data_IF_725812126447
#
_entry.id   IF_725812126447
#
_cell.length_a   1.000
_cell.length_b   1.000
_cell.length_c   1.000
_cell.angle_alpha   90.00
_cell.angle_beta   90.00
_cell.angle_gamma   90.00
#
_symmetry.space_group_name_H-M   'P 1'
#
loop_
_entity.id
_entity.type
_entity.pdbx_description
1 polymer ?
#
# COMPACT_ATOMS: atom_id res chain seq x y z
N UNK A 1 16.79 13.80 -1.86
CA UNK A 1 14.84 13.90 -1.36
C UNK A 1 14.85 12.95 -0.06
N UNK A 2 13.92 13.92 0.92
CA UNK A 2 13.90 13.23 2.19
C UNK A 2 12.61 11.98 2.14
N UNK A 3 13.69 11.27 3.47
CA UNK A 3 12.76 10.00 3.29
C UNK A 3 11.30 10.05 3.46
N UNK A 4 10.75 10.83 3.82
CA UNK A 4 9.33 10.63 3.65
C UNK A 4 8.57 11.15 2.26
N UNK A 5 9.08 11.65 1.66
CA UNK A 5 8.75 11.79 0.49
C UNK A 5 9.32 10.86 -0.81
N UNK A 6 10.04 10.15 -0.31
CA UNK A 6 10.11 8.44 -0.95
C UNK A 6 9.40 7.62 -0.86
N UNK A 7 9.10 7.43 0.45
CA UNK A 7 7.59 6.46 1.47
C UNK A 7 6.87 6.88 0.46
N UNK A 8 6.03 8.32 0.97
CA UNK A 8 4.88 8.85 0.20
C UNK A 8 4.86 8.43 -1.40
N UNK A 9 6.12 8.69 -2.30
CA UNK A 9 5.68 8.46 -3.82
C UNK A 9 5.96 6.48 -3.61
N UNK A 10 6.63 6.13 -3.05
CA UNK A 10 6.46 4.35 -2.97
C UNK A 10 5.00 3.69 -2.52
N UNK A 11 4.53 3.96 -1.82
CA UNK A 11 2.86 3.89 -0.81
C UNK A 11 2.07 4.15 -2.21
N UNK A 12 2.18 5.65 -3.25
CA UNK A 12 1.07 6.10 -3.62
C UNK A 12 1.69 5.10 -5.19
N UNK A 13 2.84 4.84 -5.31
CA UNK A 13 3.18 3.68 -6.78
C UNK A 13 2.12 2.38 -6.66
N UNK A 14 2.21 1.88 -5.22
CA UNK A 14 1.73 0.47 -5.13
C UNK A 14 -0.09 0.45 -4.98
N UNK A 15 -0.75 1.61 -4.14
CA UNK A 15 -1.99 1.99 -4.23
C UNK A 15 -2.69 2.40 -5.53
N UNK A 16 -2.00 2.82 -6.60
CA UNK A 16 -2.31 2.81 -7.77
C UNK A 16 -2.19 1.98 -8.48
N UNK A 17 -1.25 0.74 -8.55
CA UNK A 17 -0.98 -0.59 -9.17
C UNK A 17 -1.89 -1.79 -8.72
N UNK A 18 -2.66 -1.44 -7.46
CA UNK A 18 -3.13 -2.24 -6.33
C UNK A 18 -5.09 -2.24 -7.43
N UNK A 19 -5.13 -0.88 -7.37
CA UNK A 19 -6.16 -0.50 -8.00
C UNK A 19 -5.99 -0.44 -9.54
N UNK A 20 -5.33 -0.83 -10.06
CA UNK A 20 -5.24 -1.10 -11.56
C UNK A 20 -5.56 -2.59 -11.62
N UNK A 21 -4.84 -3.40 -11.22
CA UNK A 21 -5.03 -4.59 -11.28
C UNK A 21 -6.24 -5.33 -10.29
N UNK A 22 -7.38 -3.93 -9.72
CA UNK A 22 -8.82 -4.31 -9.11
C UNK A 22 -9.54 -4.17 -10.31
N UNK A 23 -9.19 -2.82 -11.16
CA UNK A 23 -10.17 -2.73 -12.57
C UNK A 23 -9.84 -3.57 -13.44
N UNK A 24 -8.45 -4.33 -13.37
CA UNK A 24 -9.07 -5.84 -14.23
C UNK A 24 -8.99 -6.90 -14.23
N UNK A 25 -9.75 -7.01 -12.85
CA UNK A 25 -9.92 -8.52 -12.14
C UNK A 25 -11.72 -8.30 -12.79
N UNK A 26 -11.83 -9.91 -12.43
CA UNK A 26 -12.77 -10.35 -12.75
C UNK A 26 -14.08 -9.99 -12.04
N UNK A 27 -15.66 -9.66 -12.02
CA UNK A 27 -16.76 -8.89 -11.18
C UNK A 27 -16.60 -9.67 -9.86
N UNK A 28 -16.01 -10.96 -9.95
CA UNK A 28 -16.51 -11.78 -8.10
C UNK A 28 -14.89 -11.55 -7.82
N UNK A 29 -14.35 -11.43 -8.41
CA UNK A 29 -12.57 -10.90 -7.80
C UNK A 29 -12.78 -9.39 -6.99
N UNK A 30 -13.46 -9.08 -8.06
CA UNK A 30 -13.80 -7.32 -7.74
C UNK A 30 -15.06 -7.22 -6.11
N UNK A 31 -15.62 -7.98 -5.92
CA UNK A 31 -16.54 -8.41 -4.76
C UNK A 31 -15.79 -8.51 -3.59
N UNK A 32 -14.52 -9.21 -3.48
CA UNK A 32 -13.65 -9.90 -2.89
C UNK A 32 -13.04 -8.88 -2.28
N UNK A 33 -12.11 -8.12 -3.35
CA UNK A 33 -11.07 -7.13 -3.67
C UNK A 33 -11.44 -5.57 -3.14
N UNK A 34 -12.64 -5.49 -3.05
CA UNK A 34 -13.23 -3.79 -2.84
C UNK A 34 -13.11 -3.91 -1.52
N UNK A 35 -13.55 -4.15 -0.57
CA UNK A 35 -13.77 -4.24 0.80
C UNK A 35 -11.66 -3.50 1.40
N UNK A 36 -11.19 -4.78 1.13
CA UNK A 36 -9.76 -4.68 1.23
C UNK A 36 -9.13 -3.06 0.66
N UNK A 37 -9.59 -3.00 -0.46
CA UNK A 37 -8.96 -1.80 -1.42
C UNK A 37 -9.11 -0.29 -0.78
N UNK A 38 -10.59 -0.32 -0.33
CA UNK A 38 -11.36 0.29 1.03
C UNK A 38 -10.70 0.75 2.12
N UNK A 39 -10.19 -0.25 2.86
CA UNK A 39 -9.66 -0.35 3.81
C UNK A 39 -8.17 0.50 3.11
N UNK A 40 -6.91 0.05 2.42
CA UNK A 40 -5.95 0.45 2.62
C UNK A 40 -6.15 1.80 1.88
N UNK A 41 -7.44 2.24 1.25
CA UNK A 41 -6.84 3.76 0.78
C UNK A 41 -7.72 4.77 2.14
N UNK A 42 -8.63 4.22 3.07
CA UNK A 42 -8.36 5.28 3.96
C UNK A 42 -7.37 4.98 4.86
N UNK A 43 -6.43 3.44 5.31
CA UNK A 43 -5.35 4.01 5.87
C UNK A 43 -4.02 4.76 5.27
N UNK A 44 -4.02 4.62 3.78
CA UNK A 44 -2.96 5.71 3.23
C UNK A 44 -3.51 6.79 3.23
N UNK A 45 -5.03 7.81 3.43
CA UNK A 45 -5.19 8.75 3.84
C UNK A 45 -4.44 9.29 4.92
N UNK A 46 -4.93 8.44 6.19
CA UNK A 46 -4.73 8.53 7.35
C UNK A 46 -3.14 8.66 7.53
N UNK A 47 -2.08 7.80 6.91
CA UNK A 47 -1.03 8.08 6.72
C UNK A 47 -0.14 9.38 6.04
N UNK A 48 -0.74 9.92 5.18
CA UNK A 48 -0.30 11.09 4.11
C UNK A 48 -0.62 12.26 5.22
N UNK A 49 -1.91 12.29 6.19
CA UNK A 49 -1.90 13.00 7.05
C UNK A 49 -1.38 13.31 8.05
N UNK A 50 -0.12 12.06 8.49
CA UNK A 50 0.46 11.92 9.40
C UNK A 50 1.78 12.75 8.87
N UNK A 51 2.05 12.36 8.07
CA UNK A 51 3.60 13.38 7.25
C UNK A 51 3.45 14.55 6.94
N UNK A 52 1.97 15.07 7.05
CA UNK A 52 1.72 16.40 6.95
C UNK A 52 1.93 16.87 8.06
N UNK A 53 1.62 16.42 9.32
CA UNK A 53 1.76 16.73 10.28
C UNK A 53 3.37 16.93 11.83
N UNK A 54 4.17 16.72 10.94
CA UNK A 54 5.38 16.83 11.20
C UNK A 54 5.79 15.85 12.18
N UNK A 55 6.32 14.87 11.83
CA UNK A 55 6.94 13.54 13.29
C UNK A 55 6.73 12.30 12.86
N UNK A 56 6.45 11.84 11.21
CA UNK A 56 7.27 10.48 11.30
C UNK A 56 8.59 10.90 10.84
N UNK A 57 9.57 10.18 11.15
CA UNK A 57 10.92 9.75 10.78
C UNK A 57 10.76 8.74 9.77
N UNK A 58 10.74 8.76 8.60
CA UNK A 58 10.32 8.15 7.79
C UNK A 58 12.31 7.16 7.83
N UNK A 59 12.43 6.00 8.37
CA UNK A 59 13.77 5.08 8.46
C UNK A 59 14.65 4.42 7.14
N UNK A 60 15.78 4.72 7.43
CA UNK A 60 15.90 3.48 5.67
C UNK A 60 15.45 2.06 6.02
N UNK A 61 15.55 1.60 7.07
CA UNK A 61 14.59 0.34 7.17
C UNK A 61 12.74 0.50 6.80
N UNK A 62 12.24 1.29 6.99
CA UNK A 62 11.06 1.47 6.27
C UNK A 62 10.90 1.23 4.57
N UNK A 63 11.66 2.19 3.88
CA UNK A 63 11.67 2.25 2.34
C UNK A 63 12.33 0.58 2.26
N UNK A 64 13.15 -0.14 2.89
CA UNK A 64 13.66 -1.40 2.47
C UNK A 64 12.11 -2.17 2.82
N UNK A 65 11.62 -2.43 3.90
CA UNK A 65 10.68 -3.42 3.57
C UNK A 65 9.25 -2.67 2.92
N UNK A 66 9.33 -1.46 2.81
CA UNK A 66 8.10 -1.17 1.27
C UNK A 66 8.69 -1.94 0.29
N UNK A 67 10.33 -1.86 -0.29
CA UNK A 67 10.92 -2.72 -1.60
C UNK A 67 10.51 -4.09 -1.32
N UNK A 68 10.39 -4.38 -0.08
CA UNK A 68 10.05 -6.19 -0.07
C UNK A 68 8.34 -6.35 -0.40
N UNK A 69 7.73 -5.51 0.31
CA UNK A 69 6.24 -5.78 -0.29
C UNK A 69 5.69 -5.17 -1.57
N UNK A 70 6.89 -4.33 -2.27
CA UNK A 70 6.22 -4.20 -3.73
C UNK A 70 6.88 -5.10 -4.54
N UNK A 71 7.55 -5.97 -4.36
CA UNK A 71 8.17 -7.09 -5.02
C UNK A 71 7.53 -8.16 -4.92
N UNK A 72 6.21 -8.15 -3.61
CA UNK A 72 5.08 -9.11 -3.34
C UNK A 72 4.55 -8.62 -3.98
N UNK A 73 4.12 -7.49 -4.39
CA UNK A 73 3.10 -7.10 -5.02
C UNK A 73 3.40 -7.20 -6.82
N UNK A 74 4.33 -7.12 -6.97
CA UNK A 74 4.78 -7.06 -8.67
C UNK A 74 4.54 -8.90 -8.94
N UNK A 75 5.04 -9.61 -7.82
CA UNK A 75 5.12 -10.85 -8.37
C UNK A 75 3.37 -11.71 -7.96
N UNK A 76 2.52 -10.50 -7.40
CA UNK A 76 0.99 -10.74 -7.01
C UNK A 76 0.26 -11.48 -8.60
N UNK A 77 0.34 -12.96 -9.12
CA UNK A 77 -0.43 -13.23 -10.28
C UNK A 77 -1.68 -13.64 -10.28
N UNK A 78 -1.64 -13.66 -8.95
CA UNK A 78 -3.53 -14.59 -8.15
C UNK A 78 -4.44 -13.56 -7.13
N UNK A 79 -5.75 -13.91 -7.35
CA UNK A 79 -6.03 -13.45 -6.08
C UNK A 79 -5.73 -13.26 -4.64
N UNK A 80 -5.79 -14.85 -4.32
CA UNK A 80 -4.81 -14.14 -2.95
C UNK A 80 -3.73 -13.75 -2.74
N UNK A 81 -2.57 -13.58 -3.99
CA UNK A 81 -1.69 -12.43 -3.89
C UNK A 81 -2.05 -11.27 -3.93
N UNK A 82 -2.62 -10.95 -4.33
CA UNK A 82 -3.64 -9.22 -4.41
C UNK A 82 -4.17 -8.97 -3.05
N UNK A 83 -4.89 -10.13 -2.49
CA UNK A 83 -5.46 -9.80 -0.98
C UNK A 83 -4.21 -9.40 0.01
N UNK A 84 -3.19 -10.65 0.06
CA UNK A 84 -1.92 -10.70 0.61
C UNK A 84 -1.30 -9.24 0.47
N UNK A 85 -1.06 -9.21 -0.66
CA UNK A 85 0.06 -7.81 -0.52
C UNK A 85 -0.93 -6.10 -0.34
N UNK A 86 -2.51 -6.21 -0.46
CA UNK A 86 -3.14 -4.96 0.23
C UNK A 86 -2.70 -4.99 2.05
N UNK A 87 -3.51 -6.44 2.13
CA UNK A 87 -3.34 -6.89 3.83
C UNK A 87 -1.75 -6.24 4.37
N UNK A 88 -0.84 -6.46 3.18
CA UNK A 88 0.76 -6.11 4.60
C UNK A 88 0.77 -4.90 4.53
N UNK A 89 0.56 -4.04 2.91
CA UNK A 89 0.28 -2.85 2.86
C UNK A 89 -0.53 -2.05 4.19
N UNK A 90 -1.60 -2.30 4.25
CA UNK A 90 -2.56 -1.88 5.31
C UNK A 90 -1.63 -1.79 7.01
N UNK A 91 -0.83 -3.28 6.76
CA UNK A 91 -0.18 -3.59 8.06
C UNK A 91 1.08 -2.81 8.23
N UNK A 92 1.63 -2.23 7.11
CA UNK A 92 2.46 -1.63 7.46
C UNK A 92 2.56 0.02 7.37
N UNK A 93 1.58 0.30 6.66
CA UNK A 93 0.86 1.89 7.28
C UNK A 93 0.37 2.26 8.90
N UNK A 94 -0.15 0.66 9.19
CA UNK A 94 -1.14 0.79 10.63
C UNK A 94 0.53 0.85 11.45
N UNK A 95 1.70 0.71 11.29
CA UNK A 95 3.07 0.66 12.01
C UNK A 95 3.21 2.17 12.20
N UNK A 96 2.97 2.96 11.13
CA UNK A 96 3.08 4.54 11.00
C UNK A 96 2.06 5.20 11.64
N UNK A 97 0.91 4.53 11.92
CA UNK A 97 -0.21 5.07 12.31
C UNK A 97 -0.11 5.33 14.02
#
# INVERSE_FOLDING_TARGET
MDNDTKMLNEITAKVNTLDIQYKMSSFEDQAVLGPALDELWDDYVKFRIKLLKAGVITTDADLEEMEKIRTQIDAAADRQAMIMAIARTIAFIATKV
#
